data_IF_310359472704
#
_entry.id   IF_310359472704
#
_cell.length_a   1.000
_cell.length_b   1.000
_cell.length_c   1.000
_cell.angle_alpha   90.00
_cell.angle_beta   90.00
_cell.angle_gamma   90.00
#
_symmetry.space_group_name_H-M   'P 1'
#
loop_
_entity.id
_entity.type
_entity.pdbx_description
1 polymer ?
#
# COMPACT_ATOMS: atom_id res chain seq x y z
N UNK A 1 -53.61 39.69 3.38
CA UNK A 1 -53.37 39.33 4.40
C UNK A 1 -53.73 37.63 4.32
N UNK A 2 -53.08 37.00 3.45
CA UNK A 2 -53.49 35.54 3.44
C UNK A 2 -52.40 34.36 2.33
N UNK A 3 -51.04 35.40 2.16
CA UNK A 3 -50.24 34.10 1.05
C UNK A 3 -48.98 34.04 1.88
N UNK A 4 -48.52 34.88 2.64
CA UNK A 4 -47.55 34.64 3.55
C UNK A 4 -47.26 33.43 4.52
N UNK A 5 -48.28 32.46 4.62
CA UNK A 5 -47.87 31.41 5.41
C UNK A 5 -47.44 30.21 4.62
N UNK A 6 -47.87 30.09 3.32
CA UNK A 6 -47.36 29.08 2.33
C UNK A 6 -45.87 29.24 2.03
N UNK A 7 -45.27 30.04 1.63
CA UNK A 7 -43.64 29.73 1.52
C UNK A 7 -43.30 29.48 2.87
N UNK A 8 -43.85 30.35 4.16
CA UNK A 8 -42.83 29.41 5.37
C UNK A 8 -42.94 28.12 5.11
N UNK A 9 -44.31 27.78 5.25
CA UNK A 9 -44.47 25.67 4.49
C UNK A 9 -43.61 25.30 4.20
N UNK A 10 -43.15 25.85 3.09
CA UNK A 10 -42.10 25.33 2.25
C UNK A 10 -40.75 25.21 2.56
N UNK A 11 -39.87 26.14 3.32
CA UNK A 11 -38.68 26.32 3.56
C UNK A 11 -38.78 24.95 4.89
N UNK A 12 -39.55 24.40 5.45
CA UNK A 12 -39.25 22.98 6.23
C UNK A 12 -39.23 22.10 5.11
N UNK A 13 -39.01 21.77 4.22
CA UNK A 13 -38.46 20.72 2.83
C UNK A 13 -37.03 20.39 2.65
N UNK A 14 -36.20 19.76 3.65
CA UNK A 14 -35.20 19.10 3.33
C UNK A 14 -34.29 19.88 2.92
N UNK A 15 -33.75 20.66 4.29
CA UNK A 15 -32.53 21.20 3.99
C UNK A 15 -31.55 20.06 4.22
N UNK A 16 -31.08 20.17 3.01
CA UNK A 16 -29.82 18.88 2.45
C UNK A 16 -28.82 18.96 3.48
N UNK A 17 -27.80 19.77 3.71
CA UNK A 17 -27.01 20.39 4.57
C UNK A 17 -27.78 19.81 6.02
N UNK A 18 -28.76 19.93 6.56
CA UNK A 18 -29.24 19.49 8.32
C UNK A 18 -29.39 17.39 7.74
N UNK A 19 -29.63 17.41 6.79
CA UNK A 19 -29.53 15.84 6.16
C UNK A 19 -28.22 14.93 6.36
N UNK A 20 -27.64 15.64 6.10
CA UNK A 20 -25.73 15.31 5.89
C UNK A 20 -25.48 15.22 7.53
N UNK A 21 -26.03 16.26 8.24
CA UNK A 21 -25.06 16.10 9.56
C UNK A 21 -25.67 15.47 10.45
N UNK A 22 -26.85 15.42 10.06
CA UNK A 22 -27.66 13.93 10.58
C UNK A 22 -27.40 12.25 10.26
N UNK A 23 -27.24 12.51 9.03
CA UNK A 23 -26.48 10.85 8.80
C UNK A 23 -24.90 10.90 9.35
N UNK A 24 -24.21 11.54 9.07
CA UNK A 24 -23.01 11.78 10.01
C UNK A 24 -23.10 10.93 11.43
N UNK A 25 -24.07 11.84 12.21
CA UNK A 25 -23.94 11.80 13.79
C UNK A 25 -24.37 10.10 14.11
N UNK A 26 -25.71 9.92 12.83
CA UNK A 26 -25.92 8.04 13.12
C UNK A 26 -24.80 7.42 12.56
N UNK A 27 -23.91 7.70 11.79
CA UNK A 27 -22.92 7.03 11.34
C UNK A 27 -21.48 6.66 12.43
N UNK A 28 -21.79 7.36 13.32
CA UNK A 28 -20.72 7.47 14.56
C UNK A 28 -21.18 6.50 16.09
N UNK A 29 -22.54 6.43 15.93
CA UNK A 29 -23.37 5.82 16.95
C UNK A 29 -22.97 3.61 16.72
N UNK A 30 -22.80 3.44 18.31
CA UNK A 30 -22.84 2.08 17.90
C UNK A 30 -24.21 1.09 17.32
N UNK A 31 -23.75 -0.09 17.35
CA UNK A 31 -25.03 -0.62 16.40
C UNK A 31 -26.60 -0.86 17.11
N UNK A 32 -26.97 -0.99 18.56
CA UNK A 32 -27.60 -0.96 18.99
C UNK A 32 -27.95 0.63 19.01
N UNK A 33 -27.44 1.54 19.83
CA UNK A 33 -28.11 2.61 19.53
C UNK A 33 -28.46 3.08 18.12
N UNK A 34 -27.41 3.14 16.89
CA UNK A 34 -28.59 3.19 15.73
C UNK A 34 -29.64 2.27 15.65
N UNK A 35 -29.74 1.10 16.23
CA UNK A 35 -30.95 0.00 15.33
C UNK A 35 -32.25 0.64 15.99
N UNK A 36 -31.98 1.30 17.24
CA UNK A 36 -33.30 2.21 17.97
C UNK A 36 -33.86 3.83 17.59
N UNK A 37 -32.72 4.15 17.13
CA UNK A 37 -32.99 5.21 16.46
C UNK A 37 -33.10 5.63 14.78
N UNK A 38 -33.42 4.30 14.61
CA UNK A 38 -33.01 4.32 12.75
C UNK A 38 -34.61 4.42 12.82
N UNK A 39 -35.88 4.06 13.20
CA UNK A 39 -36.88 4.25 12.85
C UNK A 39 -37.50 5.89 12.79
N UNK A 40 -37.10 6.06 13.66
CA UNK A 40 -37.31 8.10 14.01
C UNK A 40 -36.23 8.46 13.07
N UNK A 41 -35.33 8.69 12.80
CA UNK A 41 -34.42 8.89 11.84
C UNK A 41 -34.69 8.93 10.49
N UNK A 42 -35.28 7.70 10.03
CA UNK A 42 -35.76 7.51 8.67
C UNK A 42 -36.81 8.36 8.57
N UNK A 43 -38.08 8.12 9.64
CA UNK A 43 -39.38 9.37 9.29
C UNK A 43 -39.58 10.89 9.43
N UNK A 44 -37.86 11.16 10.56
CA UNK A 44 -37.62 12.84 10.36
C UNK A 44 -36.81 13.18 9.17
N UNK A 45 -36.16 12.17 8.40
CA UNK A 45 -35.44 12.35 7.17
C UNK A 45 -36.11 12.18 6.10
N UNK A 46 -37.35 11.86 5.82
CA UNK A 46 -38.77 11.64 5.00
C UNK A 46 -37.14 10.27 3.96
N UNK A 47 -36.62 9.64 4.50
CA UNK A 47 -35.62 8.40 3.66
C UNK A 47 -36.58 7.34 4.21
N UNK A 48 -36.50 6.13 2.86
CA UNK A 48 -36.53 5.03 3.14
C UNK A 48 -35.80 4.25 4.38
N UNK A 49 -35.85 3.56 5.27
CA UNK A 49 -35.02 3.12 6.50
C UNK A 49 -34.10 2.42 5.72
N UNK A 50 -34.00 1.70 4.43
CA UNK A 50 -32.82 0.87 3.57
C UNK A 50 -31.95 1.78 3.11
N UNK A 51 -32.98 3.12 2.64
CA UNK A 51 -32.00 4.10 1.99
C UNK A 51 -30.97 4.93 3.05
N UNK A 52 -31.70 4.78 4.62
CA UNK A 52 -30.52 5.40 5.27
C UNK A 52 -29.46 4.60 5.89
N UNK A 53 -29.80 3.02 5.95
CA UNK A 53 -28.58 2.20 6.25
C UNK A 53 -27.37 2.34 5.41
N UNK A 54 -27.75 2.52 4.05
CA UNK A 54 -26.86 2.86 2.53
C UNK A 54 -25.96 3.78 3.18
N UNK A 55 -26.61 4.87 3.13
CA UNK A 55 -26.03 6.10 3.53
C UNK A 55 -24.87 6.05 5.00
N UNK A 56 -25.44 5.79 6.03
CA UNK A 56 -25.07 5.27 7.25
C UNK A 56 -23.61 4.38 7.30
N UNK A 57 -23.99 3.42 6.54
CA UNK A 57 -22.73 2.51 6.64
C UNK A 57 -21.45 3.05 5.41
N UNK A 58 -22.27 3.63 4.45
CA UNK A 58 -21.08 4.38 3.49
C UNK A 58 -20.21 5.49 4.56
N UNK A 59 -20.93 5.92 5.54
CA UNK A 59 -20.19 7.22 6.01
C UNK A 59 -19.45 6.97 7.53
N UNK A 60 -20.11 5.50 8.07
CA UNK A 60 -19.68 4.89 9.04
C UNK A 60 -18.07 4.71 8.95
N UNK A 61 -17.41 5.26 9.55
CA UNK A 61 -15.51 5.35 10.17
C UNK A 61 -15.52 3.48 9.64
N UNK A 62 -15.12 2.99 8.25
CA UNK A 62 -14.24 1.82 8.20
C UNK A 62 -13.38 1.27 9.56
N UNK A 63 -14.38 0.58 9.79
CA UNK A 63 -13.36 -0.39 11.27
C UNK A 63 -12.62 -1.22 10.25
N UNK A 64 -11.25 -0.23 9.93
CA UNK A 64 -10.05 -1.11 9.61
C UNK A 64 -9.62 -1.71 10.74
N UNK A 65 -9.46 -3.19 10.63
CA UNK A 65 -8.88 -3.86 11.57
C UNK A 65 -7.33 -3.76 11.45
N UNK A 66 -6.18 -3.13 11.56
CA UNK A 66 -4.90 -3.04 11.44
C UNK A 66 -4.17 -1.86 11.71
N UNK A 67 -3.18 -1.75 11.74
CA UNK A 67 -2.14 -0.52 11.97
C UNK A 67 -1.98 -0.24 10.62
N UNK A 68 -1.88 1.06 10.66
CA UNK A 68 -1.19 2.09 9.61
C UNK A 68 -0.19 1.26 9.46
N UNK A 69 0.29 1.55 7.82
CA UNK A 69 1.81 1.06 7.57
C UNK A 69 2.80 2.34 8.30
N UNK A 70 3.92 2.19 9.01
CA UNK A 70 4.48 3.54 9.40
C UNK A 70 5.73 2.98 8.89
N UNK A 71 6.57 3.85 8.10
CA UNK A 71 7.87 3.65 7.98
C UNK A 71 9.21 4.72 8.57
N UNK A 72 10.22 4.25 9.27
CA UNK A 72 11.15 4.76 9.99
C UNK A 72 11.88 6.27 8.72
N UNK A 73 11.56 6.93 9.00
CA UNK A 73 12.76 8.06 8.49
C UNK A 73 13.95 8.08 8.99
N UNK A 74 15.44 7.81 8.99
CA UNK A 74 16.34 8.12 9.79
C UNK A 74 16.94 9.09 9.30
N UNK A 75 17.40 10.17 10.59
CA UNK A 75 18.55 11.09 10.12
C UNK A 75 19.68 10.99 9.61
N UNK A 76 20.12 11.57 8.51
CA UNK A 76 21.31 11.54 7.94
C UNK A 76 22.05 11.38 8.82
N UNK A 77 23.20 10.98 8.64
CA UNK A 77 24.86 10.89 9.42
C UNK A 77 25.14 12.73 9.40
N UNK A 78 25.46 12.95 10.36
CA UNK A 78 25.98 14.88 10.33
C UNK A 78 27.45 14.60 9.75
N UNK A 79 29.01 13.20 9.35
CA UNK A 79 29.68 13.74 8.73
C UNK A 79 29.28 12.68 7.42
N UNK A 80 30.38 13.24 6.42
CA UNK A 80 30.00 12.62 5.20
C UNK A 80 30.47 11.02 5.64
N UNK A 81 29.73 9.85 5.13
CA UNK A 81 29.85 8.71 5.05
C UNK A 81 30.94 7.87 3.68
N UNK A 82 32.19 7.45 4.36
CA UNK A 82 32.76 6.83 2.72
C UNK A 82 32.16 5.78 1.99
N UNK A 83 31.29 5.74 1.03
CA UNK A 83 30.97 5.26 0.41
C UNK A 83 31.48 3.62 0.28
N UNK A 84 32.97 3.40 0.26
CA UNK A 84 33.32 2.38 0.05
C UNK A 84 33.73 1.84 1.27
N UNK A 85 33.63 2.41 2.40
CA UNK A 85 33.98 1.26 3.78
C UNK A 85 32.38 1.16 4.29
N UNK A 86 31.27 2.06 3.97
CA UNK A 86 29.69 1.50 4.28
C UNK A 86 29.99 0.28 3.43
N UNK A 87 30.18 0.14 2.06
CA UNK A 87 29.86 -1.27 1.01
C UNK A 87 30.52 -2.46 1.63
N UNK A 88 31.74 -2.15 2.03
CA UNK A 88 32.55 -3.35 2.46
C UNK A 88 32.02 -3.67 4.41
N UNK A 89 31.41 -2.69 4.92
CA UNK A 89 30.84 -2.96 5.91
C UNK A 89 29.45 -3.78 5.87
N UNK A 90 29.08 -3.30 4.59
CA UNK A 90 27.29 -4.05 4.39
C UNK A 90 27.90 -5.50 4.06
N UNK A 91 29.12 -5.82 3.47
CA UNK A 91 29.22 -6.75 2.52
C UNK A 91 30.03 -7.93 3.96
N UNK A 92 30.54 -7.26 5.31
CA UNK A 92 31.13 -8.07 5.71
C UNK A 92 29.95 -8.02 7.01
N UNK A 93 29.05 -7.50 7.28
CA UNK A 93 27.81 -7.93 7.69
C UNK A 93 26.83 -9.23 7.54
N UNK A 94 27.12 -8.86 5.94
CA UNK A 94 25.92 -10.46 5.40
C UNK A 94 26.66 -11.05 5.41
N UNK A 95 28.51 -11.16 5.24
CA UNK A 95 29.08 -12.70 5.70
C UNK A 95 29.08 -13.22 7.04
N UNK A 96 29.00 -12.68 8.29
CA UNK A 96 28.87 -12.40 9.03
C UNK A 96 27.39 -13.59 9.40
N UNK A 97 26.08 -13.51 9.04
CA UNK A 97 24.64 -14.12 9.54
C UNK A 97 24.26 -15.03 8.58
N UNK A 98 24.86 -14.66 7.05
CA UNK A 98 24.36 -15.66 5.93
C UNK A 98 25.78 -16.22 4.98
N UNK A 99 25.89 -17.86 4.69
CA UNK A 99 26.29 -18.43 3.84
C UNK A 99 26.13 -18.11 2.40
N UNK A 100 26.70 -17.61 1.91
CA UNK A 100 26.50 -16.70 0.52
C UNK A 100 28.36 -17.39 -0.06
N UNK A 101 27.51 -17.47 -1.88
CA UNK A 101 28.25 -18.03 -2.66
C UNK A 101 28.93 -16.71 -3.28
N UNK A 102 30.38 -16.95 -3.44
CA UNK A 102 31.38 -16.20 -4.22
C UNK A 102 30.89 -14.82 -4.64
N UNK A 103 30.94 -13.64 -4.11
CA UNK A 103 31.05 -12.14 -4.79
C UNK A 103 28.71 -12.00 -4.44
N UNK A 104 28.08 -12.80 -4.12
CA UNK A 104 26.88 -12.43 -3.93
C UNK A 104 26.66 -11.82 -2.87
N UNK A 105 27.49 -11.41 -2.04
CA UNK A 105 27.50 -10.39 -0.51
C UNK A 105 27.96 -8.90 -1.21
N UNK A 106 28.95 -9.01 -2.46
CA UNK A 106 28.91 -7.84 -2.84
C UNK A 106 27.98 -7.14 -3.72
N UNK A 107 26.65 -8.29 -4.58
CA UNK A 107 25.48 -8.10 -5.25
C UNK A 107 24.84 -7.30 -4.44
N UNK A 108 24.36 -8.05 -3.00
CA UNK A 108 23.59 -7.78 -2.23
C UNK A 108 23.93 -6.34 -1.55
N UNK A 109 25.23 -5.91 -1.11
CA UNK A 109 25.39 -4.55 -0.25
C UNK A 109 25.44 -3.59 -1.43
N UNK A 110 25.19 -3.67 -2.80
CA UNK A 110 25.36 -2.80 -3.78
C UNK A 110 23.77 -2.61 -3.64
N UNK A 111 23.03 -3.69 -4.03
CA UNK A 111 21.76 -3.69 -3.90
C UNK A 111 21.30 -3.37 -2.68
N UNK A 112 21.05 -3.37 -2.05
CA UNK A 112 20.92 -2.31 -0.41
C UNK A 112 21.12 -0.89 -0.74
N UNK A 113 22.30 -0.66 -0.72
CA UNK A 113 22.55 0.83 -1.13
C UNK A 113 21.96 1.50 -1.78
N UNK A 114 21.98 0.86 -3.14
CA UNK A 114 20.94 1.15 -4.54
C UNK A 114 19.75 1.45 -3.84
N UNK A 115 18.83 0.92 -2.57
CA UNK A 115 17.62 1.02 -2.16
C UNK A 115 17.26 2.81 -1.77
N UNK A 116 18.37 3.17 -1.17
CA UNK A 116 18.59 4.59 -0.93
C UNK A 116 18.98 5.53 -1.49
N UNK A 117 19.71 5.12 -2.77
CA UNK A 117 19.55 5.78 -3.90
C UNK A 117 18.88 5.98 -5.24
N UNK A 118 17.70 5.62 -5.33
CA UNK A 118 16.81 5.47 -5.85
C UNK A 118 16.16 6.34 -6.82
N UNK A 119 16.26 7.78 -6.55
CA UNK A 119 16.17 9.04 -7.14
C UNK A 119 16.87 9.18 -8.27
N UNK A 120 18.37 9.03 -8.19
CA UNK A 120 19.71 8.70 -8.78
C UNK A 120 19.87 8.02 -10.25
N UNK A 121 18.89 7.09 -10.10
CA UNK A 121 18.62 6.20 -11.46
C UNK A 121 17.42 5.60 -11.71
N UNK A 122 17.92 5.49 -13.20
CA UNK A 122 16.73 5.53 -14.28
C UNK A 122 16.15 3.71 -14.11
N UNK A 123 16.79 2.89 -13.54
CA UNK A 123 17.02 1.05 -13.73
C UNK A 123 16.81 1.03 -12.66
N UNK A 124 16.28 -0.51 -12.04
CA UNK A 124 16.39 -0.60 -10.56
C UNK A 124 16.47 -2.95 -11.30
N UNK A 125 17.14 -2.91 -10.98
CA UNK A 125 17.75 -4.41 -10.70
C UNK A 125 16.86 -5.15 -9.72
N UNK A 126 16.27 -6.10 -10.17
CA UNK A 126 15.73 -7.25 -9.34
C UNK A 126 16.67 -8.43 -8.25
N UNK A 127 16.33 -7.91 -7.09
CA UNK A 127 17.40 -8.68 -6.32
C UNK A 127 16.60 -10.16 -6.05
N UNK A 128 17.02 -11.22 -6.88
CA UNK A 128 15.96 -12.69 -7.02
C UNK A 128 17.25 -13.50 -6.14
N UNK A 129 16.50 -14.10 -4.71
CA UNK A 129 17.09 -14.61 -4.34
C UNK A 129 16.24 -16.16 -4.08
N UNK A 130 17.33 -17.04 -4.89
CA UNK A 130 17.17 -18.60 -4.82
C UNK A 130 18.01 -19.63 -4.21
N UNK A 131 17.29 -20.56 -3.67
CA UNK A 131 17.67 -21.76 -3.32
C UNK A 131 16.76 -22.42 -3.62
N UNK A 132 17.54 -23.97 -3.54
CA UNK A 132 17.32 -25.37 -4.23
C UNK A 132 16.44 -26.21 -3.04
N UNK A 133 16.65 -25.64 -2.26
CA UNK A 133 16.31 -26.39 -0.78
C UNK A 133 15.46 -25.39 0.41
N UNK A 134 14.33 -25.95 0.80
CA UNK A 134 13.96 -25.41 2.04
C UNK A 134 14.75 -25.06 3.48
N UNK A 135 14.98 -23.80 4.16
CA UNK A 135 15.35 -23.64 5.19
C UNK A 135 17.06 -23.18 4.91
N UNK A 136 17.68 -22.78 3.72
CA UNK A 136 18.69 -22.23 3.11
C UNK A 136 18.92 -20.57 3.52
N UNK A 137 18.30 -20.35 4.72
CA UNK A 137 18.41 -19.12 5.23
C UNK A 137 17.77 -17.88 4.53
N UNK A 138 17.23 -18.05 3.35
CA UNK A 138 16.57 -17.01 2.76
C UNK A 138 15.66 -16.43 3.61
N UNK A 139 14.83 -16.19 4.13
CA UNK A 139 14.19 -15.89 5.74
C UNK A 139 15.01 -15.14 6.60
N UNK A 140 15.60 -15.25 6.40
CA UNK A 140 17.30 -14.69 7.54
C UNK A 140 18.01 -13.63 6.61
N UNK A 141 17.89 -13.46 5.32
CA UNK A 141 18.53 -12.68 4.39
C UNK A 141 17.34 -11.87 4.63
N UNK A 142 16.22 -12.00 4.31
CA UNK A 142 15.30 -11.23 3.98
C UNK A 142 14.97 -10.22 4.76
N UNK A 143 15.12 -11.11 6.66
CA UNK A 143 15.01 -10.38 7.86
C UNK A 143 16.15 -9.17 8.07
N UNK A 144 17.42 -9.76 7.81
CA UNK A 144 18.86 -9.04 7.55
C UNK A 144 18.74 -7.58 7.11
N UNK A 145 18.17 -7.84 5.69
CA UNK A 145 17.85 -6.65 4.56
C UNK A 145 16.50 -5.59 5.11
N UNK A 146 15.77 -6.16 5.82
CA UNK A 146 14.87 -5.50 6.53
C UNK A 146 14.96 -4.84 6.97
N UNK A 147 16.76 -4.88 7.94
CA UNK A 147 16.70 -3.88 8.85
C UNK A 147 18.18 -2.54 8.03
N UNK A 148 18.42 -2.82 6.84
CA UNK A 148 19.34 -2.03 6.14
C UNK A 148 18.72 -1.31 4.86
N UNK A 149 17.54 -1.67 4.12
CA UNK A 149 17.08 -1.22 3.00
C UNK A 149 16.17 0.04 3.54
N UNK A 150 16.01 1.19 2.45
CA UNK A 150 14.99 2.49 2.67
C UNK A 150 13.75 1.60 2.84
N UNK A 151 13.14 1.76 3.81
CA UNK A 151 11.87 1.70 3.55
C UNK A 151 11.06 0.19 3.80
N UNK A 152 11.72 -0.26 4.61
CA UNK A 152 11.14 -1.86 4.16
C UNK A 152 9.93 -2.15 4.43
N UNK A 153 9.50 -3.06 3.73
CA UNK A 153 8.03 -3.80 3.43
C UNK A 153 8.08 -5.34 3.27
N UNK A 154 8.22 -6.01 4.29
CA UNK A 154 8.17 -7.61 4.73
C UNK A 154 6.32 -7.79 3.99
N UNK A 155 6.45 -9.03 3.22
CA UNK A 155 5.36 -9.58 2.66
C UNK A 155 5.07 -10.65 2.46
N UNK A 156 4.41 -11.90 3.33
CA UNK A 156 4.59 -13.39 2.67
C UNK A 156 3.33 -13.55 1.17
N UNK A 157 2.14 -12.28 1.33
CA UNK A 157 1.48 -12.59 0.37
C UNK A 157 0.85 -11.22 0.68
N UNK A 158 0.57 -10.41 -0.45
CA UNK A 158 -0.31 -9.47 -0.78
C UNK A 158 -1.25 -9.40 -2.11
N UNK A 159 -2.41 -8.34 -1.54
CA UNK A 159 -3.64 -7.91 -2.81
C UNK A 159 -3.06 -7.22 -3.79
N UNK A 160 -3.02 -7.35 -4.73
CA UNK A 160 -2.71 -6.39 -6.27
C UNK A 160 -3.43 -4.93 -5.36
N UNK A 161 -4.45 -4.38 -4.84
CA UNK A 161 -4.93 -3.73 -4.59
C UNK A 161 -4.55 -2.96 -3.43
N UNK A 162 -4.04 -4.17 -2.26
CA UNK A 162 -3.28 -3.54 -1.42
C UNK A 162 -1.71 -3.34 -1.60
N UNK A 163 -0.97 -3.33 -2.64
CA UNK A 163 0.45 -3.61 -3.13
C UNK A 163 0.22 -1.96 -4.06
N UNK A 164 -0.84 -2.09 -4.99
CA UNK A 164 -0.37 -0.66 -5.67
C UNK A 164 -0.91 0.72 -4.61
N UNK A 165 -2.03 0.64 -3.78
CA UNK A 165 -2.21 1.39 -2.90
C UNK A 165 -1.06 1.82 -2.11
N UNK A 166 -0.12 0.35 -1.36
CA UNK A 166 1.24 0.90 -0.57
C UNK A 166 2.23 1.18 -1.21
N UNK A 167 2.98 1.11 -2.61
CA UNK A 167 3.80 1.71 -3.77
C UNK A 167 3.09 2.89 -3.83
N UNK A 168 1.68 3.46 -4.31
CA UNK A 168 1.25 4.82 -4.62
C UNK A 168 1.73 5.56 -3.06
N UNK A 169 1.29 4.76 -2.20
CA UNK A 169 1.28 6.19 -1.05
C UNK A 169 3.14 6.83 -0.70
N UNK A 170 3.98 5.51 -0.35
CA UNK A 170 4.92 5.49 0.72
C UNK A 170 6.19 4.88 -0.51
N UNK A 171 6.23 4.56 -1.86
CA UNK A 171 7.25 3.78 -2.38
C UNK A 171 8.63 3.20 -1.59
N UNK A 172 7.86 1.72 -0.79
CA UNK A 172 9.00 0.95 -0.21
C UNK A 172 9.97 0.04 -0.62
N UNK A 173 10.90 0.10 0.23
CA UNK A 173 11.00 -1.98 -0.32
C UNK A 173 10.52 -3.34 -0.38
N UNK A 174 9.95 -3.48 -1.52
CA UNK A 174 8.92 -4.44 -0.89
C UNK A 174 10.17 -5.79 -1.25
N UNK A 175 10.16 -6.61 0.45
CA UNK A 175 10.84 -7.72 0.71
C UNK A 175 9.63 -8.96 0.52
N UNK A 176 9.37 -9.54 -0.71
CA UNK A 176 8.47 -10.49 -1.07
C UNK A 176 9.20 -11.84 -0.58
N UNK A 177 8.64 -12.59 0.65
CA UNK A 177 8.70 -13.79 0.53
C UNK A 177 7.23 -14.49 -0.10
N UNK A 178 8.01 -16.19 0.09
CA UNK A 178 7.60 -17.10 -1.19
C UNK A 178 7.04 -16.21 -2.26
N UNK A 179 7.27 -15.53 -3.11
CA UNK A 179 6.88 -14.83 -4.16
C UNK A 179 6.73 -15.66 -5.63
N UNK A 180 7.44 -16.47 -5.60
CA UNK A 180 7.05 -17.87 -6.90
C UNK A 180 6.19 -18.40 -6.56
N UNK A 181 5.62 -18.70 -5.63
CA UNK A 181 4.29 -19.17 -5.47
C UNK A 181 3.17 -18.39 -5.90
N UNK A 182 2.99 -17.27 -5.42
CA UNK A 182 1.66 -16.42 -5.33
C UNK A 182 2.19 -15.51 -6.70
N UNK A 183 3.14 -15.00 -7.28
CA UNK A 183 3.19 -14.63 -8.77
C UNK A 183 2.62 -15.30 -10.17
N UNK A 184 3.24 -16.66 -9.18
CA UNK A 184 2.94 -17.65 -11.12
C UNK A 184 1.48 -17.70 -11.30
N UNK A 185 0.56 -17.46 -10.45
CA UNK A 185 -1.06 -17.38 -10.45
C UNK A 185 -1.79 -15.87 -10.54
N UNK A 186 -1.14 -15.09 -10.21
CA UNK A 186 -1.28 -13.82 -10.86
C UNK A 186 -0.77 -12.55 -11.86
N UNK A 187 -1.30 -12.37 -12.74
CA UNK A 187 -0.95 -11.98 -13.84
C UNK A 187 -0.91 -10.34 -13.26
N UNK A 188 -1.86 -9.97 -12.78
CA UNK A 188 -1.72 -8.37 -12.29
C UNK A 188 -0.48 -7.82 -11.41
N UNK A 189 -0.21 -9.21 -10.51
CA UNK A 189 1.24 -8.79 -9.70
C UNK A 189 2.23 -9.11 -10.78
N UNK A 190 2.40 -9.83 -11.09
CA UNK A 190 3.84 -10.13 -12.44
C UNK A 190 3.90 -9.04 -12.96
N UNK A 191 2.60 -8.46 -13.56
CA UNK A 191 2.84 -7.40 -14.95
C UNK A 191 3.25 -5.71 -14.16
N UNK A 192 2.63 -5.92 -12.76
CA UNK A 192 3.24 -4.79 -11.85
C UNK A 192 5.00 -5.11 -11.46
N UNK A 193 5.11 -6.22 -10.91
CA UNK A 193 6.77 -6.19 -10.57
C UNK A 193 7.70 -5.93 -12.03
N UNK A 194 6.90 -6.46 -13.07
CA UNK A 194 7.90 -6.16 -14.54
C UNK A 194 7.86 -4.87 -14.70
N UNK A 195 6.64 -4.10 -14.57
CA UNK A 195 6.84 -2.78 -15.15
C UNK A 195 7.36 -1.90 -14.40
N UNK A 196 7.83 -2.55 -13.10
CA UNK A 196 9.02 -1.28 -12.49
C UNK A 196 9.65 -1.56 -12.61
N UNK A 197 10.72 -2.48 -13.33
CA UNK A 197 11.91 -2.48 -13.55
C UNK A 197 12.48 -0.71 -14.29
N UNK A 198 11.49 -0.29 -15.19
CA UNK A 198 12.22 1.23 -15.89
C UNK A 198 10.86 2.06 -15.55
N UNK A 199 11.93 3.63 -14.89
CA UNK A 199 10.78 4.53 -14.45
C UNK A 199 9.94 4.77 -15.85
N UNK A 200 9.89 4.65 -17.02
CA UNK A 200 9.24 5.00 -18.19
C UNK A 200 8.16 4.32 -18.52
N UNK A 201 8.24 3.17 -17.72
CA UNK A 201 7.15 1.87 -18.51
C UNK A 201 6.20 1.43 -16.84
N UNK A 202 6.66 2.10 -15.79
CA UNK A 202 6.21 2.06 -14.44
C UNK A 202 4.68 2.61 -14.19
N UNK A 203 3.94 2.32 -15.52
CA UNK A 203 2.27 2.73 -15.46
C UNK A 203 1.51 1.75 -15.60
N UNK A 204 0.39 1.23 -14.44
CA UNK A 204 -0.48 0.79 -15.09
C UNK A 204 -1.72 0.86 -15.11
N UNK A 205 -2.43 1.16 -16.09
CA UNK A 205 -4.07 1.35 -16.34
C UNK A 205 -4.98 0.41 -15.19
N UNK A 206 -5.81 0.91 -14.53
CA UNK A 206 -6.80 -0.02 -13.53
C UNK A 206 -7.73 0.53 -13.52
N UNK A 207 -9.02 -0.05 -13.28
CA UNK A 207 -10.63 0.21 -13.13
C UNK A 207 -10.97 0.07 -11.86
N UNK A 208 -10.88 1.21 -10.88
CA UNK A 208 -11.41 1.35 -9.53
C UNK A 208 -12.61 1.47 -9.42
N UNK A 209 -13.48 0.90 -8.37
CA UNK A 209 -15.09 1.26 -7.95
C UNK A 209 -15.73 0.68 -8.97
N UNK A 210 -17.34 0.61 -8.50
CA UNK A 210 -18.65 0.30 -9.28
C UNK A 210 -18.77 1.30 -10.50
N UNK A 211 -18.35 2.63 -10.50
CA UNK A 211 -18.11 3.53 -10.77
C UNK A 211 -17.45 3.51 -12.19
N UNK A 212 -16.84 2.63 -12.80
CA UNK A 212 -15.99 2.11 -13.86
C UNK A 212 -14.75 3.44 -14.42
N UNK A 213 -14.24 4.41 -13.20
CA UNK A 213 -13.13 5.10 -13.32
C UNK A 213 -12.15 4.25 -13.27
N UNK A 214 -11.45 4.69 -14.37
CA UNK A 214 -9.92 4.53 -14.94
C UNK A 214 -9.12 5.22 -14.26
N UNK A 215 -7.82 4.86 -13.73
CA UNK A 215 -6.97 5.71 -12.97
C UNK A 215 -5.76 5.17 -13.44
N UNK A 216 -4.74 5.54 -13.84
CA UNK A 216 -3.68 5.64 -14.22
C UNK A 216 -2.71 5.59 -13.20
N UNK A 217 -2.53 4.31 -12.63
CA UNK A 217 -1.86 4.31 -11.61
C UNK A 217 -0.37 4.74 -12.10
N UNK A 218 0.80 5.58 -11.49
CA UNK A 218 1.69 5.85 -11.17
C UNK A 218 2.44 4.88 -10.57
N UNK A 219 2.61 3.72 -11.29
CA UNK A 219 3.69 2.57 -10.45
C UNK A 219 5.23 3.40 -10.75
N UNK A 220 5.65 4.76 -10.88
CA UNK A 220 6.18 5.51 -10.77
C UNK A 220 5.91 6.43 -9.35
N UNK A 221 4.86 5.92 -8.37
CA UNK A 221 4.90 5.84 -7.55
C UNK A 221 5.50 5.39 -6.69
N UNK A 222 6.59 4.29 -7.03
CA UNK A 222 8.24 4.24 -7.46
C UNK A 222 8.50 5.85 -7.56
N UNK A 223 8.84 6.51 -6.56
CA UNK A 223 10.16 7.19 -6.37
C UNK A 223 11.10 6.21 -5.88
N UNK A 224 10.86 5.03 -5.76
CA UNK A 224 11.86 3.87 -5.51
C UNK A 224 11.19 2.62 -6.44
N UNK A 225 12.08 2.17 -6.94
CA UNK A 225 11.65 0.97 -7.89
C UNK A 225 12.61 -0.18 -6.78
N UNK A 226 11.35 -0.55 -5.83
CA UNK A 226 11.45 -2.13 -5.39
C UNK A 226 10.22 -3.09 -5.65
N UNK A 227 10.44 -3.85 -6.23
CA UNK A 227 9.94 -5.01 -6.82
C UNK A 227 10.43 -6.24 -6.36
N UNK A 228 10.20 -7.06 -6.10
CA UNK A 228 11.13 -8.40 -5.93
C UNK A 228 10.33 -9.43 -6.79
N UNK A 229 10.88 -9.44 -7.81
CA UNK A 229 10.63 -10.39 -9.35
C UNK A 229 11.38 -11.58 -9.71
N UNK A 230 10.83 -12.82 -9.73
CA UNK A 230 11.47 -14.29 -10.21
C UNK A 230 11.13 -14.22 -11.35
N UNK A 231 12.62 -14.56 -12.21
CA UNK A 231 11.90 -14.97 -13.84
C UNK A 231 11.87 -16.99 -14.23
N UNK A 232 10.85 -16.90 -14.75
CA UNK A 232 10.31 -17.89 -14.96
C UNK A 232 11.52 -18.41 -15.86
N UNK A 233 11.46 -19.88 -15.92
CA UNK A 233 12.55 -20.56 -16.38
C UNK A 233 12.34 -20.65 -18.40
N UNK A 234 13.32 -20.08 -18.83
CA UNK A 234 13.08 -20.37 -20.26
C UNK A 234 13.03 -21.45 -21.08
N UNK A 235 12.66 -22.15 -21.30
CA UNK A 235 12.91 -23.53 -21.78
C UNK A 235 14.82 -24.57 -21.60
#
# INVERSE_FOLDING_TARGET
>A
MSDDKRVTQLATRFDTETARERIERLAELDAVTYEMQRKDAAEKLGMRAAALDKLVKRQAPAKLAGRAIEFADPEPCAEPVSTSALLNELAACLRRYIVLPAHAQVAVALWTLHTWALDAVQLSPLLAVQSPQKRCGKSHLLMLLGEMVYRPLVATNVTPAALFRTVEAHAPTLLLDEADTWLRDNDDLRGLVNAGHTRKTAFTLRVVGDDFDCLMLDCGGLRSPNTLGLRAPVD
#
